data_IF_406495399937
#
_entry.id   IF_406495399937
#
_cell.length_a   1.000
_cell.length_b   1.000
_cell.length_c   1.000
_cell.angle_alpha   90.00
_cell.angle_beta   90.00
_cell.angle_gamma   90.00
#
_symmetry.space_group_name_H-M   'P 1'
#
loop_
_entity.id
_entity.type
_entity.pdbx_description
1 polymer ?
#
# COMPACT_ATOMS: atom_id res chain seq x y z
N UNK A 1 17.75 26.93 -21.89
CA UNK A 1 17.57 26.37 -20.81
C UNK A 1 19.00 26.46 -20.07
N UNK A 2 18.79 27.02 -18.65
CA UNK A 2 19.78 27.32 -17.56
C UNK A 2 20.09 26.27 -17.35
N UNK A 3 21.51 25.32 -17.42
CA UNK A 3 22.00 24.15 -16.58
C UNK A 3 22.74 24.64 -15.21
N UNK A 4 22.02 23.71 -14.06
CA UNK A 4 22.65 24.01 -12.68
C UNK A 4 23.33 22.89 -12.64
N UNK A 5 24.51 22.87 -12.39
CA UNK A 5 25.35 21.86 -11.92
C UNK A 5 25.64 21.61 -10.29
N UNK A 6 25.65 20.11 -10.26
CA UNK A 6 25.17 19.70 -8.57
C UNK A 6 25.68 18.70 -8.36
N UNK A 7 26.48 18.44 -7.10
CA UNK A 7 27.19 17.42 -7.42
C UNK A 7 27.05 16.65 -5.83
N UNK A 8 26.51 15.31 -5.71
CA UNK A 8 26.51 14.05 -4.76
C UNK A 8 27.52 13.52 -4.39
N UNK A 9 27.73 12.91 -3.31
CA UNK A 9 28.26 11.88 -2.40
C UNK A 9 27.72 10.56 -2.65
N UNK A 10 28.46 9.64 -3.31
CA UNK A 10 27.70 8.18 -2.86
C UNK A 10 29.06 7.09 -2.36
N UNK A 11 28.52 6.32 -1.90
CA UNK A 11 29.66 5.29 -1.93
C UNK A 11 30.19 4.35 -3.09
N UNK A 12 31.96 4.15 -3.28
CA UNK A 12 32.15 3.59 -3.72
C UNK A 12 31.39 2.72 -4.62
N UNK A 13 30.88 1.60 -3.53
CA UNK A 13 30.63 0.37 -3.77
C UNK A 13 29.04 0.35 -4.38
N UNK A 14 28.10 2.07 -4.73
CA UNK A 14 27.09 2.15 -5.10
C UNK A 14 26.80 2.69 -6.44
N UNK A 15 28.23 3.70 -6.11
CA UNK A 15 29.05 4.44 -7.47
C UNK A 15 29.34 3.48 -8.50
N UNK A 16 29.87 2.25 -7.98
CA UNK A 16 30.64 1.03 -9.08
C UNK A 16 28.85 0.55 -9.68
N UNK A 17 28.07 0.41 -9.01
CA UNK A 17 26.94 -0.21 -9.82
C UNK A 17 26.50 0.45 -10.45
N UNK A 18 25.74 1.67 -10.07
CA UNK A 18 25.72 2.87 -10.43
C UNK A 18 26.10 2.89 -12.05
N UNK A 19 27.40 3.42 -12.28
CA UNK A 19 28.50 3.15 -13.35
C UNK A 19 28.00 1.90 -14.33
N UNK A 20 28.07 0.84 -13.44
CA UNK A 20 27.93 0.20 -14.72
C UNK A 20 26.23 0.05 -15.50
N UNK A 21 25.70 -0.13 -14.73
CA UNK A 21 24.46 0.14 -15.15
C UNK A 21 24.06 0.97 -16.66
N UNK A 22 24.64 2.23 -16.07
CA UNK A 22 24.82 3.14 -17.18
C UNK A 22 25.85 3.10 -18.05
N UNK A 23 26.37 2.10 -18.03
CA UNK A 23 27.36 1.43 -19.30
C UNK A 23 26.99 0.43 -20.25
N UNK A 24 26.50 -0.26 -19.59
CA UNK A 24 25.55 -0.98 -19.93
C UNK A 24 24.25 -0.64 -21.01
N UNK A 25 23.80 0.63 -21.13
CA UNK A 25 23.08 1.47 -21.46
C UNK A 25 23.30 2.63 -22.56
N UNK A 26 24.82 2.43 -22.47
CA UNK A 26 25.06 3.30 -23.33
C UNK A 26 24.91 5.02 -22.87
N UNK A 27 24.96 5.39 -21.72
CA UNK A 27 24.26 6.88 -21.63
C UNK A 27 25.16 6.94 -20.34
N UNK A 28 25.74 8.08 -20.51
CA UNK A 28 26.37 9.05 -19.54
C UNK A 28 25.62 9.19 -18.18
N UNK A 29 26.61 9.42 -17.02
CA UNK A 29 25.72 9.13 -15.53
C UNK A 29 24.75 10.37 -15.36
N UNK A 30 25.25 11.64 -16.21
CA UNK A 30 24.29 12.72 -15.66
C UNK A 30 22.97 13.01 -16.89
N UNK A 31 23.04 11.94 -17.95
CA UNK A 31 22.08 12.11 -18.73
C UNK A 31 20.63 10.66 -18.19
N UNK A 32 21.69 9.34 -17.77
CA UNK A 32 20.94 8.38 -16.84
C UNK A 32 19.68 9.06 -15.17
N UNK A 33 20.65 10.01 -14.64
CA UNK A 33 20.32 10.53 -13.67
C UNK A 33 18.92 11.84 -13.85
N UNK A 34 19.22 11.94 -15.44
CA UNK A 34 18.06 13.28 -15.57
C UNK A 34 16.70 11.96 -16.15
N UNK A 35 16.92 11.23 -16.72
CA UNK A 35 15.88 9.97 -17.46
C UNK A 35 15.10 9.72 -15.90
N UNK A 36 15.98 9.08 -15.08
CA UNK A 36 15.53 8.44 -13.73
C UNK A 36 15.02 10.14 -13.01
N UNK A 37 14.92 11.44 -12.50
CA UNK A 37 14.71 12.30 -12.17
C UNK A 37 13.09 12.45 -12.63
N UNK A 38 13.23 12.61 -14.35
CA UNK A 38 12.12 12.41 -15.08
C UNK A 38 10.77 11.75 -14.77
N UNK A 39 11.46 10.81 -14.89
CA UNK A 39 10.62 9.38 -14.82
C UNK A 39 10.23 9.28 -13.08
N UNK A 40 10.39 9.45 -12.18
CA UNK A 40 10.01 9.93 -10.84
C UNK A 40 9.22 11.20 -10.66
N UNK A 41 9.24 12.37 -11.51
CA UNK A 41 8.21 13.63 -11.99
C UNK A 41 7.18 12.84 -12.28
N UNK A 42 7.36 12.41 -13.40
CA UNK A 42 6.19 11.90 -14.16
C UNK A 42 5.25 10.91 -13.45
N UNK A 43 5.87 10.34 -12.47
CA UNK A 43 5.70 8.90 -11.71
C UNK A 43 5.56 8.50 -10.57
N UNK A 44 5.13 10.24 -9.82
CA UNK A 44 5.66 10.13 -8.50
C UNK A 44 4.65 9.24 -7.89
N UNK A 45 5.68 8.19 -7.06
CA UNK A 45 5.07 7.61 -5.94
C UNK A 45 4.42 7.66 -4.69
N UNK A 46 3.15 7.84 -4.72
CA UNK A 46 2.80 8.28 -3.49
C UNK A 46 2.92 7.56 -2.44
N UNK A 47 3.84 8.49 -1.40
CA UNK A 47 4.73 7.80 -0.01
C UNK A 47 3.50 7.47 0.79
N UNK A 48 2.18 7.67 0.93
CA UNK A 48 1.15 6.86 1.58
C UNK A 48 0.33 6.87 0.39
N UNK A 49 -0.38 5.88 0.68
CA UNK A 49 -1.65 5.59 -0.11
C UNK A 49 -3.09 5.50 0.09
N UNK A 50 -3.54 6.15 0.51
CA UNK A 50 -4.76 5.99 1.41
C UNK A 50 -6.48 6.15 0.34
N UNK A 51 -7.07 5.31 0.92
CA UNK A 51 -8.06 4.93 -0.73
C UNK A 51 -9.62 4.32 0.24
N UNK A 52 -10.76 3.88 -0.49
CA UNK A 52 -11.85 3.72 -0.23
C UNK A 52 -11.83 2.17 -1.06
N UNK A 53 -12.68 1.40 -0.32
CA UNK A 53 -12.99 -0.01 -1.08
C UNK A 53 -14.12 0.30 -1.58
N UNK A 54 -14.62 -0.08 -2.71
CA UNK A 54 -15.55 -0.51 -3.75
C UNK A 54 -16.13 -1.98 -3.77
N UNK A 55 -17.35 -2.67 -3.63
CA UNK A 55 -17.89 -3.19 -4.00
C UNK A 55 -18.57 -3.28 -5.54
N UNK A 56 -18.30 -3.86 -6.35
CA UNK A 56 -19.64 -3.59 -7.22
C UNK A 56 -19.83 -5.16 -7.61
N UNK A 57 -21.47 -5.07 -7.80
CA UNK A 57 -21.85 -6.00 -7.97
C UNK A 57 -22.35 -6.01 -9.69
N UNK A 58 -21.66 -6.91 -10.52
CA UNK A 58 -22.29 -7.13 -12.11
C UNK A 58 -23.47 -7.80 -12.08
N UNK A 59 -24.24 -7.18 -12.65
CA UNK A 59 -25.87 -7.95 -12.84
C UNK A 59 -26.07 -9.44 -13.91
N UNK A 60 -25.09 -9.22 -14.64
CA UNK A 60 -25.52 -9.73 -16.18
C UNK A 60 -24.81 -11.11 -15.88
N UNK A 61 -23.79 -11.18 -15.17
CA UNK A 61 -23.01 -12.15 -14.46
C UNK A 61 -23.13 -12.76 -13.15
N UNK A 62 -24.15 -12.36 -11.92
CA UNK A 62 -24.46 -12.49 -11.16
C UNK A 62 -22.95 -12.79 -10.14
N UNK A 63 -22.24 -11.76 -10.43
CA UNK A 63 -20.49 -11.72 -9.89
C UNK A 63 -20.50 -10.64 -9.00
N UNK A 64 -19.48 -10.25 -8.03
CA UNK A 64 -19.24 -8.69 -7.39
C UNK A 64 -17.71 -8.93 -7.54
N UNK A 65 -17.15 -7.80 -7.27
CA UNK A 65 -15.87 -7.15 -7.73
C UNK A 65 -15.46 -6.56 -6.98
N UNK A 66 -14.28 -6.66 -6.08
CA UNK A 66 -13.67 -5.49 -4.73
C UNK A 66 -12.24 -4.99 -5.66
N UNK A 67 -12.56 -3.03 -5.29
CA UNK A 67 -12.01 -2.32 -5.81
C UNK A 67 -10.94 -1.80 -4.65
N UNK A 68 -9.93 -1.01 -4.52
CA UNK A 68 -9.36 -0.05 -3.76
C UNK A 68 -9.31 1.36 -4.43
N UNK A 69 -10.04 2.06 -4.75
CA UNK A 69 -10.12 3.40 -5.06
C UNK A 69 -9.36 4.38 -4.26
N UNK A 70 -7.89 4.67 -5.23
CA UNK A 70 -7.17 5.58 -3.98
C UNK A 70 -7.81 6.88 -3.91
N UNK A 71 -7.25 8.18 -2.96
CA UNK A 71 -7.45 9.19 -2.85
C UNK A 71 -7.02 10.14 -4.26
N UNK A 72 -6.19 9.71 -5.25
CA UNK A 72 -5.60 10.33 -6.45
C UNK A 72 -6.33 9.77 -7.22
N UNK A 73 -7.51 8.93 -7.22
CA UNK A 73 -8.62 8.62 -8.15
C UNK A 73 -8.31 6.95 -8.97
N UNK A 74 -7.30 6.43 -8.92
CA UNK A 74 -6.74 5.43 -9.10
C UNK A 74 -7.67 4.05 -8.46
N UNK A 75 -8.13 3.38 -9.53
CA UNK A 75 -8.82 2.24 -8.82
C UNK A 75 -7.97 1.01 -9.28
N UNK A 76 -7.42 -0.05 -7.73
CA UNK A 76 -6.94 -1.24 -8.62
C UNK A 76 -7.57 -2.16 -7.91
N UNK A 77 -7.80 -3.53 -8.68
CA UNK A 77 -8.66 -4.88 -8.58
C UNK A 77 -7.89 -5.17 -7.12
N UNK A 78 -9.15 -5.58 -5.65
CA UNK A 78 -8.12 -6.36 -5.09
C UNK A 78 -8.64 -8.29 -5.76
N UNK A 79 -9.81 -8.07 -6.17
CA UNK A 79 -10.33 -9.22 -6.70
C UNK A 79 -11.64 -9.35 -7.53
N UNK A 80 -11.87 -9.70 -8.40
CA UNK A 80 -12.82 -9.55 -9.62
C UNK A 80 -13.35 -11.14 -10.11
N UNK A 81 -14.79 -11.03 -10.34
CA UNK A 81 -15.71 -11.39 -10.90
C UNK A 81 -15.98 -13.24 -9.79
N UNK A 82 -15.97 -12.83 -8.42
CA UNK A 82 -16.45 -13.76 -7.55
C UNK A 82 -18.15 -14.17 -7.50
N UNK A 83 -18.00 -15.02 -7.00
CA UNK A 83 -19.94 -15.45 -6.69
C UNK A 83 -19.90 -14.95 -5.00
N UNK A 84 -21.28 -15.00 -5.13
CA UNK A 84 -22.14 -14.72 -3.55
C UNK A 84 -21.56 -15.76 -2.90
N UNK A 85 -21.49 -16.97 -3.13
CA UNK A 85 -21.03 -17.87 -2.24
C UNK A 85 -19.56 -17.71 -1.49
N UNK A 86 -18.63 -16.89 -2.57
CA UNK A 86 -17.23 -16.71 -2.04
C UNK A 86 -17.47 -15.10 -0.71
N UNK A 87 -18.09 -14.65 -1.43
CA UNK A 87 -18.73 -13.37 -0.63
C UNK A 87 -19.30 -13.66 0.90
N UNK A 88 -20.35 -14.64 0.93
CA UNK A 88 -21.13 -15.27 2.14
C UNK A 88 -19.40 -15.89 3.27
N UNK A 89 -18.99 -16.75 2.54
CA UNK A 89 -17.87 -17.68 3.27
C UNK A 89 -16.62 -16.10 3.53
N UNK A 90 -16.42 -15.04 2.85
CA UNK A 90 -15.59 -14.23 2.83
C UNK A 90 -16.24 -13.39 4.44
N UNK A 91 -17.38 -12.92 4.23
CA UNK A 91 -18.04 -12.50 5.44
C UNK A 91 -18.29 -13.27 6.95
N UNK A 92 -18.18 -14.47 6.61
CA UNK A 92 -17.85 -15.71 7.54
C UNK A 92 -16.75 -15.56 8.78
N UNK A 93 -15.48 -15.29 7.43
CA UNK A 93 -14.13 -15.50 7.88
C UNK A 93 -13.92 -14.30 8.73
N UNK A 94 -14.52 -13.11 7.99
CA UNK A 94 -13.95 -12.01 9.05
C UNK A 94 -14.98 -11.75 10.05
N UNK A 95 -15.98 -12.06 10.16
CA UNK A 95 -16.56 -12.16 11.30
C UNK A 95 -15.65 -13.00 12.72
N UNK A 96 -15.59 -14.41 12.40
CA UNK A 96 -14.85 -14.93 13.09
C UNK A 96 -13.73 -14.54 13.72
N UNK A 97 -12.69 -13.97 12.63
CA UNK A 97 -11.06 -13.35 12.67
C UNK A 97 -11.97 -12.13 13.88
N UNK A 98 -12.64 -10.78 13.66
CA UNK A 98 -13.28 -10.31 14.85
C UNK A 98 -13.90 -10.33 15.94
N UNK A 99 -14.45 -11.65 16.00
CA UNK A 99 -15.03 -12.47 17.19
C UNK A 99 -13.26 -12.97 17.95
N UNK A 100 -12.11 -13.94 17.31
CA UNK A 100 -11.10 -14.10 17.91
C UNK A 100 -10.35 -13.50 18.56
N UNK A 101 -10.42 -11.95 17.71
CA UNK A 101 -9.32 -10.53 17.78
C UNK A 101 -10.57 -9.77 19.32
N UNK A 102 -11.54 -9.76 19.21
CA UNK A 102 -12.55 -9.29 20.54
C UNK A 102 -11.82 -10.10 21.97
N UNK A 103 -12.00 -11.63 21.76
CA UNK A 103 -11.44 -13.13 22.99
C UNK A 103 -9.87 -12.28 23.16
N UNK A 104 -8.68 -11.88 22.28
CA UNK A 104 -7.32 -11.97 22.63
C UNK A 104 -7.54 -11.01 23.23
N UNK A 105 -8.18 -9.57 23.05
CA UNK A 105 -8.10 -8.57 23.72
C UNK A 105 -9.06 -8.36 24.71
N UNK A 106 -9.75 -9.07 25.12
CA UNK A 106 -10.78 -9.29 26.64
C UNK A 106 -11.88 -8.03 26.44
N UNK A 107 -12.23 -7.79 24.66
CA UNK A 107 -13.18 -6.87 25.10
C UNK A 107 -14.61 -7.92 25.24
N UNK A 108 -15.25 -7.72 26.30
CA UNK A 108 -16.58 -8.24 26.46
C UNK A 108 -17.84 -7.75 26.18
N UNK A 109 -17.68 -6.60 25.41
CA UNK A 109 -19.08 -5.77 24.89
C UNK A 109 -18.84 -5.10 23.56
N UNK A 110 -19.34 -5.18 22.78
CA UNK A 110 -19.12 -4.42 21.67
C UNK A 110 -19.12 -2.45 22.13
N UNK A 111 -17.87 -2.10 21.02
CA UNK A 111 -17.56 -1.18 21.58
C UNK A 111 -16.70 -0.96 22.77
N UNK A 112 -16.50 -1.73 23.69
CA UNK A 112 -15.76 -1.79 24.99
C UNK A 112 -14.17 -1.79 24.67
N UNK A 113 -13.35 -1.41 25.69
CA UNK A 113 -12.07 -1.89 25.17
C UNK A 113 -11.63 -1.68 26.42
N UNK A 114 -10.62 -3.20 26.33
CA UNK A 114 -10.15 -3.96 27.29
C UNK A 114 -9.10 -3.13 28.25
N UNK A 115 -9.14 -2.68 29.50
CA UNK A 115 -8.35 -2.05 30.29
C UNK A 115 -7.65 -2.69 31.50
N UNK A 116 -6.85 -2.96 31.44
CA UNK A 116 -5.46 -3.35 32.33
C UNK A 116 -5.83 -2.96 33.70
N UNK A 117 -5.78 -4.14 34.70
CA UNK A 117 -6.12 -4.01 36.19
C UNK A 117 -4.62 -2.75 36.78
N UNK A 118 -3.58 -3.47 36.35
CA UNK A 118 -2.57 -2.30 36.70
C UNK A 118 -2.72 -0.41 36.52
N UNK A 119 -3.37 -0.25 35.40
CA UNK A 119 -3.78 0.98 34.85
C UNK A 119 -5.22 1.56 36.06
N UNK A 120 -6.07 0.74 36.51
CA UNK A 120 -7.26 0.95 37.45
C UNK A 120 -6.49 1.08 38.66
N UNK A 121 -5.60 0.31 38.81
CA UNK A 121 -5.19 0.31 40.28
C UNK A 121 -3.67 1.65 40.59
N UNK A 122 -3.42 2.70 39.29
CA UNK A 122 -2.79 3.62 39.33
C UNK A 122 -1.62 3.01 40.28
N UNK A 123 -0.99 2.07 39.60
CA UNK A 123 -0.17 0.98 39.83
C UNK A 123 0.70 1.24 38.49
N UNK A 124 1.32 2.91 38.42
CA UNK A 124 2.43 3.21 37.34
C UNK A 124 3.90 3.38 38.14
#
# INVERSE_FOLDING_TARGET
MEYKTLATKLRQDDFSKFKYICDKKGLSQSAYMRELILFEINNPMHQFVAGKNVFEYIPDKDLFSWYVTTDHGESHAVIENISAEFLRDLQDAINEGMERRSSLIGQMKEDSVAISEKFMRNDI
#
